data_IF_458858623313
#
_entry.id   IF_458858623313
#
_cell.length_a   1.000
_cell.length_b   1.000
_cell.length_c   1.000
_cell.angle_alpha   90.00
_cell.angle_beta   90.00
_cell.angle_gamma   90.00
#
_symmetry.space_group_name_H-M   'P 1'
#
loop_
_entity.id
_entity.type
_entity.pdbx_description
1 polymer ?
#
# COMPACT_ATOMS: atom_id res chain seq x y z
N UNK A 1 -37.62 -13.87 -29.05
CA UNK A 1 -36.66 -14.34 -28.72
C UNK A 1 -37.06 -16.12 -28.08
N UNK A 2 -35.81 -16.99 -28.69
CA UNK A 2 -36.35 -18.73 -28.03
C UNK A 2 -35.45 -18.20 -27.02
N UNK A 3 -36.47 -19.40 -25.67
CA UNK A 3 -35.67 -19.18 -24.06
C UNK A 3 -34.56 -19.93 -24.11
N UNK A 4 -33.70 -20.48 -25.39
CA UNK A 4 -32.71 -21.08 -24.88
C UNK A 4 -31.60 -20.00 -25.55
N UNK A 5 -31.91 -18.78 -25.93
CA UNK A 5 -30.98 -17.84 -26.98
C UNK A 5 -31.03 -16.58 -25.79
N UNK A 6 -31.88 -16.32 -24.65
CA UNK A 6 -31.90 -15.58 -23.53
C UNK A 6 -31.06 -16.36 -22.63
N UNK A 7 -31.04 -17.79 -22.19
CA UNK A 7 -30.10 -18.50 -21.36
C UNK A 7 -28.95 -18.19 -22.34
N UNK A 8 -28.40 -18.26 -23.73
CA UNK A 8 -27.00 -18.20 -24.11
C UNK A 8 -26.32 -17.05 -24.16
N UNK A 9 -27.47 -15.90 -23.85
CA UNK A 9 -27.00 -13.98 -23.73
C UNK A 9 -26.59 -13.98 -22.31
N UNK A 10 -27.40 -14.35 -21.43
CA UNK A 10 -27.31 -14.21 -19.89
C UNK A 10 -25.83 -15.47 -19.25
N UNK A 11 -25.75 -16.07 -19.92
CA UNK A 11 -24.22 -17.07 -19.79
C UNK A 11 -23.38 -16.49 -19.97
N UNK A 12 -23.51 -15.30 -21.23
CA UNK A 12 -22.06 -14.70 -22.34
C UNK A 12 -21.87 -13.43 -21.70
N UNK A 13 -23.03 -12.85 -20.55
CA UNK A 13 -22.85 -11.81 -19.85
C UNK A 13 -22.08 -12.23 -18.57
N UNK A 14 -22.32 -13.64 -18.07
CA UNK A 14 -21.81 -13.60 -16.91
C UNK A 14 -20.47 -13.87 -17.07
N UNK A 15 -19.90 -14.52 -17.85
CA UNK A 15 -18.54 -14.55 -18.51
C UNK A 15 -17.94 -13.89 -19.22
N UNK A 16 -18.50 -12.68 -19.50
CA UNK A 16 -17.72 -10.95 -19.25
C UNK A 16 -17.66 -10.53 -18.09
N UNK A 17 -18.30 -10.69 -17.29
CA UNK A 17 -17.83 -9.93 -15.99
C UNK A 17 -16.56 -10.52 -15.33
N UNK A 18 -16.01 -9.83 -15.97
CA UNK A 18 -14.23 -9.98 -15.57
C UNK A 18 -14.51 -9.25 -14.28
N UNK A 19 -14.25 -9.68 -12.78
CA UNK A 19 -13.95 -8.99 -11.80
C UNK A 19 -12.90 -8.01 -11.89
N UNK A 20 -13.26 -6.81 -11.43
CA UNK A 20 -13.12 -5.40 -11.87
C UNK A 20 -12.05 -5.54 -10.46
N UNK A 21 -10.85 -6.14 -10.19
CA UNK A 21 -10.12 -6.25 -8.99
C UNK A 21 -9.06 -4.71 -8.55
N UNK A 22 -9.64 -4.16 -7.97
CA UNK A 22 -8.90 -2.95 -7.77
C UNK A 22 -7.24 -3.53 -7.13
N UNK A 23 -6.54 -3.64 -7.93
CA UNK A 23 -5.35 -4.16 -7.21
C UNK A 23 -3.95 -3.25 -7.65
N UNK A 24 -4.75 -1.74 -6.97
CA UNK A 24 -3.89 -0.65 -6.93
C UNK A 24 -3.52 -0.65 -5.74
N UNK A 25 -4.09 -0.83 -4.66
CA UNK A 25 -3.53 -1.20 -3.31
C UNK A 25 -2.90 -2.42 -2.22
N UNK A 26 -2.55 -2.07 -1.60
CA UNK A 26 -2.47 -3.61 -0.81
C UNK A 26 -2.89 -3.16 0.34
N UNK A 27 -3.90 -4.13 0.93
CA UNK A 27 -4.37 -3.87 2.09
C UNK A 27 -4.01 -5.30 2.61
N UNK A 28 -3.51 -5.24 3.86
CA UNK A 28 -3.81 -6.42 5.05
C UNK A 28 -4.18 -5.72 6.47
N UNK A 29 -4.92 -7.01 6.85
CA UNK A 29 -4.94 -7.33 8.73
C UNK A 29 -4.35 -7.91 9.15
N UNK A 30 -3.40 -7.02 10.57
CA UNK A 30 -2.73 -7.67 11.35
C UNK A 30 -3.86 -7.81 12.61
N UNK A 31 -3.70 -9.37 13.81
CA UNK A 31 -4.86 -9.30 14.96
C UNK A 31 -3.65 -8.51 15.65
N UNK A 32 -2.63 -7.66 15.66
CA UNK A 32 -1.78 -7.08 16.39
C UNK A 32 -2.92 -6.27 17.21
N UNK A 33 -2.50 -5.10 18.23
CA UNK A 33 -2.52 -3.85 18.74
C UNK A 33 -2.09 -3.23 17.59
N UNK A 34 -2.41 -1.84 17.74
CA UNK A 34 -2.21 -0.77 16.88
C UNK A 34 -0.36 -0.34 16.97
N UNK A 35 0.07 -0.51 18.75
CA UNK A 35 1.48 -0.23 19.07
C UNK A 35 2.25 -1.38 18.85
N UNK A 36 2.09 -2.38 18.75
CA UNK A 36 2.54 -3.59 18.40
C UNK A 36 2.60 -3.78 17.19
N UNK A 37 1.80 -3.34 16.00
CA UNK A 37 1.40 -3.62 14.55
C UNK A 37 2.65 -2.73 14.27
N UNK A 38 2.55 -1.69 15.35
CA UNK A 38 3.59 -0.09 14.63
C UNK A 38 5.17 -0.67 14.49
N UNK A 39 5.41 -1.02 15.92
CA UNK A 39 6.57 -1.81 16.11
C UNK A 39 7.31 -2.66 14.94
N UNK A 40 6.01 -3.70 15.18
CA UNK A 40 6.61 -4.72 13.48
C UNK A 40 6.96 -4.15 12.58
N UNK A 41 6.20 -3.13 11.96
CA UNK A 41 6.24 -2.45 10.79
C UNK A 41 7.99 -1.52 10.97
N UNK A 42 7.44 -1.31 11.48
CA UNK A 42 8.97 -0.12 11.93
C UNK A 42 10.47 -1.25 11.45
N UNK A 43 10.60 -2.44 12.37
CA UNK A 43 11.47 -2.98 12.63
C UNK A 43 11.19 -3.88 11.09
N UNK A 44 10.18 -4.46 10.40
CA UNK A 44 10.32 -5.29 9.09
C UNK A 44 10.98 -4.32 8.24
N UNK A 45 10.57 -3.04 7.88
CA UNK A 45 10.95 -1.34 7.22
C UNK A 45 12.82 -1.60 7.47
N UNK A 46 13.22 -1.51 8.65
CA UNK A 46 14.91 -1.26 8.98
C UNK A 46 15.46 -2.49 8.78
N UNK A 47 15.16 -3.55 8.74
CA UNK A 47 15.72 -5.05 8.71
C UNK A 47 15.90 -5.31 7.27
N UNK A 48 15.56 -4.19 6.47
CA UNK A 48 15.25 -4.38 5.19
C UNK A 48 16.40 -3.25 4.44
N UNK A 49 16.74 -2.89 4.96
CA UNK A 49 18.10 -1.60 4.49
C UNK A 49 17.14 -0.02 4.25
N UNK A 50 16.14 0.07 4.49
CA UNK A 50 15.01 0.85 4.92
C UNK A 50 15.41 2.33 5.91
N UNK A 51 15.00 3.64 5.81
CA UNK A 51 14.65 4.12 6.67
C UNK A 51 13.33 4.29 6.74
N UNK A 52 12.91 4.35 8.14
CA UNK A 52 10.90 5.62 8.48
C UNK A 52 11.87 7.24 8.53
N UNK A 53 11.39 7.58 8.03
CA UNK A 53 12.00 9.22 7.55
C UNK A 53 10.85 10.00 8.42
N UNK A 54 9.74 10.08 7.86
CA UNK A 54 8.77 10.38 9.28
C UNK A 54 7.55 9.58 9.51
N UNK A 55 7.25 9.80 10.84
CA UNK A 55 5.46 9.52 10.80
C UNK A 55 4.81 10.57 11.41
N UNK A 56 3.48 10.29 10.71
CA UNK A 56 2.19 11.54 10.51
C UNK A 56 1.42 11.39 11.76
N UNK A 57 0.93 11.59 12.56
CA UNK A 57 0.10 11.69 12.66
C UNK A 57 -1.22 12.23 12.61
N UNK A 58 -2.27 11.35 11.74
CA UNK A 58 -3.10 11.89 11.25
C UNK A 58 -4.47 11.97 12.39
N UNK A 59 -4.29 10.90 12.60
CA UNK A 59 -5.46 11.11 13.88
C UNK A 59 -5.65 12.34 14.90
N UNK A 60 -4.58 12.67 15.49
CA UNK A 60 -3.83 13.92 16.29
C UNK A 60 -5.03 15.13 15.12
N UNK A 61 -4.52 15.17 13.74
CA UNK A 61 -4.96 16.25 12.51
C UNK A 61 -6.63 16.01 12.82
N UNK A 62 -6.86 14.79 12.33
CA UNK A 62 -8.32 15.37 12.39
C UNK A 62 -9.45 15.41 13.81
N UNK A 63 -8.60 14.86 14.96
CA UNK A 63 -9.58 15.22 16.41
C UNK A 63 -9.66 16.49 16.43
N UNK A 64 -8.38 17.29 16.40
CA UNK A 64 -8.18 18.84 16.30
C UNK A 64 -9.26 19.42 15.72
N UNK A 65 -9.80 19.17 14.56
CA UNK A 65 -10.90 19.92 13.81
C UNK A 65 -12.18 19.40 13.73
N UNK A 66 -12.51 18.08 14.68
CA UNK A 66 -13.54 17.42 15.46
C UNK A 66 -14.06 16.51 14.65
N UNK A 67 -12.72 15.38 14.23
CA UNK A 67 -13.53 14.23 13.56
C UNK A 67 -13.03 13.41 15.07
N UNK A 68 -14.22 12.26 14.75
CA UNK A 68 -14.04 11.19 15.85
C UNK A 68 -12.92 9.87 15.22
N UNK A 69 -11.99 9.25 15.21
CA UNK A 69 -11.39 8.49 14.33
C UNK A 69 -10.45 7.40 15.60
N UNK A 70 -9.90 6.61 15.52
CA UNK A 70 -8.95 5.84 15.73
C UNK A 70 -7.75 6.37 15.88
N UNK A 71 -6.46 5.51 16.41
CA UNK A 71 -5.34 5.69 16.25
C UNK A 71 -5.11 5.53 14.12
N UNK A 72 -4.49 6.28 14.31
CA UNK A 72 -4.18 6.59 12.49
C UNK A 72 -3.05 7.30 12.11
N UNK A 73 -1.96 6.77 11.53
CA UNK A 73 -0.56 7.13 11.06
C UNK A 73 -0.55 6.75 10.20
N UNK A 74 0.33 7.49 9.19
CA UNK A 74 0.84 7.17 7.95
C UNK A 74 2.37 7.25 7.79
N UNK A 75 2.86 6.37 8.06
CA UNK A 75 4.77 5.83 7.99
C UNK A 75 5.34 6.18 6.80
N UNK A 76 6.18 7.16 6.39
CA UNK A 76 7.17 7.36 5.29
C UNK A 76 8.24 6.90 5.58
N UNK A 77 8.64 6.24 4.42
CA UNK A 77 10.16 5.17 4.49
C UNK A 77 10.29 5.79 3.06
N UNK A 78 12.44 4.88 3.38
CA UNK A 78 12.94 5.02 2.15
C UNK A 78 14.27 4.85 2.27
N UNK A 79 15.53 4.54 1.31
CA UNK A 79 16.31 5.09 1.24
C UNK A 79 16.81 5.95 0.93
N UNK A 80 17.29 7.18 1.85
CA UNK A 80 17.79 8.41 1.20
C UNK A 80 18.32 8.79 0.13
N UNK A 81 19.94 8.19 0.00
CA UNK A 81 20.41 8.68 -1.48
C UNK A 81 19.41 7.99 -2.58
N UNK A 82 19.06 6.58 -2.59
CA UNK A 82 18.04 6.22 -3.52
C UNK A 82 17.06 7.40 -4.14
N UNK A 83 16.42 7.75 -2.75
CA UNK A 83 15.23 8.65 -3.36
C UNK A 83 15.74 10.38 -3.78
N UNK A 84 16.79 10.56 -3.19
CA UNK A 84 17.35 11.47 -3.64
C UNK A 84 18.13 11.43 -5.26
N UNK A 85 18.81 10.63 -5.50
CA UNK A 85 19.27 10.36 -6.53
C UNK A 85 18.21 9.95 -7.94
N UNK A 86 16.70 8.82 -7.40
CA UNK A 86 15.58 9.43 -8.43
C UNK A 86 14.73 10.21 -8.88
N UNK A 87 14.72 11.01 -7.66
CA UNK A 87 14.07 12.68 -7.32
C UNK A 87 14.75 14.00 -7.81
N UNK A 88 16.09 13.55 -8.41
CA UNK A 88 16.70 14.42 -9.29
C UNK A 88 17.01 13.88 -10.92
N UNK A 89 16.87 12.59 -10.79
CA UNK A 89 16.89 12.35 -12.32
C UNK A 89 15.25 12.29 -13.20
N UNK A 90 14.32 12.49 -12.14
CA UNK A 90 12.74 11.99 -12.73
C UNK A 90 12.45 12.63 -11.63
N UNK A 91 12.30 14.00 -11.82
CA UNK A 91 11.23 14.61 -10.69
C UNK A 91 9.68 14.31 -10.89
N UNK A 92 9.11 13.77 -11.58
CA UNK A 92 7.63 13.47 -11.84
C UNK A 92 7.75 12.07 -11.11
N UNK A 93 8.58 11.56 -10.23
CA UNK A 93 8.08 10.59 -9.28
C UNK A 93 8.44 11.43 -7.75
N UNK A 94 8.13 12.85 -7.43
CA UNK A 94 8.14 13.11 -6.43
C UNK A 94 6.57 13.19 -5.47
N UNK A 95 5.76 13.04 -6.44
CA UNK A 95 4.44 12.92 -5.47
C UNK A 95 4.16 11.60 -4.78
N UNK A 96 5.09 10.44 -5.45
CA UNK A 96 5.02 9.28 -4.86
C UNK A 96 6.15 8.52 -3.96
N UNK A 97 7.30 9.51 -3.51
CA UNK A 97 8.30 9.37 -2.84
C UNK A 97 8.42 10.15 -1.58
N UNK A 98 8.43 9.61 -0.36
CA UNK A 98 9.02 8.97 0.33
C UNK A 98 7.80 7.76 -0.11
N UNK A 99 8.38 6.77 0.01
CA UNK A 99 6.99 5.23 0.35
C UNK A 99 6.50 5.39 1.45
N UNK A 100 5.47 5.00 1.46
CA UNK A 100 4.36 5.02 2.88
C UNK A 100 3.73 3.74 2.97
N UNK A 101 2.94 3.74 4.10
CA UNK A 101 1.89 2.37 4.73
C UNK A 101 1.16 3.47 5.45
N UNK A 102 0.17 3.69 5.27
CA UNK A 102 -1.65 4.32 5.92
C UNK A 102 -1.48 2.82 7.25
N UNK A 103 -1.34 3.16 8.58
CA UNK A 103 -1.93 2.24 9.41
C UNK A 103 -3.06 2.38 10.68
N UNK A 104 -4.24 1.78 10.97
CA UNK A 104 -4.91 1.87 11.46
C UNK A 104 -5.38 0.93 12.67
N UNK A 105 -6.19 1.82 13.38
CA UNK A 105 -6.55 0.74 14.62
C UNK A 105 -8.16 0.56 14.36
N UNK A 106 -8.45 -1.12 14.06
CA UNK A 106 -9.73 -1.31 14.15
C UNK A 106 -10.44 -2.20 15.28
N UNK A 107 -10.68 -1.72 15.95
CA UNK A 107 -10.96 -2.67 17.49
C UNK A 107 -10.13 -3.30 17.92
N UNK A 108 -9.51 -4.63 18.25
CA UNK A 108 -8.42 -4.86 18.62
C UNK A 108 -7.67 -5.11 17.88
N UNK A 109 -7.72 -4.91 16.29
CA UNK A 109 -6.77 -5.48 15.18
C UNK A 109 -5.92 -4.27 14.53
N UNK A 110 -5.59 -4.42 14.06
CA UNK A 110 -4.48 -3.00 12.81
C UNK A 110 -4.66 -3.21 11.60
N UNK A 111 -5.17 -2.53 10.42
CA UNK A 111 -5.27 -2.23 9.51
C UNK A 111 -3.69 -1.68 8.71
N UNK A 112 -3.39 -2.50 7.78
CA UNK A 112 -2.39 -1.72 6.35
C UNK A 112 -2.77 -1.28 5.36
N UNK A 113 -2.64 -0.30 4.89
CA UNK A 113 -2.80 0.23 3.57
C UNK A 113 -1.53 0.70 2.66
N UNK A 114 -1.62 0.16 1.41
CA UNK A 114 -0.64 1.59 0.58
C UNK A 114 -0.69 1.35 -0.72
N UNK A 115 -0.40 1.60 -1.57
CA UNK A 115 -0.36 2.11 -2.75
C UNK A 115 1.19 0.94 -3.20
N UNK A 116 0.58 0.23 -4.60
CA UNK A 116 1.52 -0.72 -5.02
C UNK A 116 2.10 -0.43 -5.84
N UNK A 117 3.94 -0.24 -5.51
CA UNK A 117 4.81 0.91 -6.23
C UNK A 117 4.74 0.07 -7.77
N UNK A 118 4.44 -1.08 -8.10
CA UNK A 118 4.27 -2.24 -9.23
C UNK A 118 3.60 -1.57 -10.04
N UNK A 119 2.69 -0.96 -9.70
CA UNK A 119 1.29 -0.06 -10.55
C UNK A 119 2.18 1.37 -11.67
N UNK A 120 3.05 1.99 -10.64
CA UNK A 120 3.68 3.06 -10.87
C UNK A 120 4.40 2.51 -13.08
N UNK A 121 4.83 1.32 -12.43
CA UNK A 121 5.28 0.82 -13.93
C UNK A 121 4.45 1.06 -15.53
N UNK A 122 3.06 1.20 -15.61
CA UNK A 122 2.11 1.68 -16.55
C UNK A 122 2.02 2.76 -16.66
N UNK A 123 2.81 3.59 -15.74
CA UNK A 123 2.62 5.37 -15.88
C UNK A 123 3.81 5.64 -16.10
N UNK A 124 4.93 5.27 -15.75
CA UNK A 124 6.67 5.69 -15.81
C UNK A 124 6.77 4.51 -17.44
N UNK A 125 7.01 4.79 -18.52
CA UNK A 125 7.35 3.35 -19.51
C UNK A 125 8.95 3.75 -19.37
N UNK A 126 9.43 3.16 -18.57
CA UNK A 126 11.13 3.46 -18.23
C UNK A 126 11.32 1.66 -17.98
N UNK A 127 12.44 1.27 -18.27
CA UNK A 127 12.78 -0.09 -17.92
C UNK A 127 13.60 0.07 -16.95
N UNK A 128 14.14 0.71 -16.69
CA UNK A 128 15.38 1.20 -15.56
C UNK A 128 14.08 1.59 -13.58
N UNK A 129 13.23 2.19 -14.26
CA UNK A 129 12.16 2.68 -13.24
C UNK A 129 11.21 1.25 -12.97
N UNK A 130 10.92 0.73 -13.89
CA UNK A 130 10.21 -1.02 -14.06
C UNK A 130 10.57 -1.74 -13.31
N UNK A 131 12.64 -1.63 -13.00
CA UNK A 131 12.94 -2.64 -12.22
C UNK A 131 13.04 -2.24 -10.62
N UNK A 132 12.96 -1.30 -10.51
CA UNK A 132 13.21 -0.06 -8.89
C UNK A 132 11.80 -0.46 -8.29
N UNK A 133 10.65 -0.36 -9.36
CA UNK A 133 9.37 -0.18 -8.53
C UNK A 133 8.81 -1.99 -8.49
N UNK A 134 9.29 -2.80 -9.14
CA UNK A 134 8.85 -4.03 -8.92
C UNK A 134 10.03 -4.65 -7.67
N UNK A 135 11.12 -3.79 -7.05
CA UNK A 135 11.77 -4.70 -6.76
C UNK A 135 11.17 -3.71 -4.96
N UNK A 136 10.94 -2.55 -5.24
CA UNK A 136 9.98 -1.98 -3.82
C UNK A 136 8.62 -2.44 -3.86
N UNK A 137 8.04 -3.00 -4.71
CA UNK A 137 6.40 -4.10 -4.65
C UNK A 137 7.24 -5.39 -3.74
N UNK A 138 7.94 -6.12 -4.20
CA UNK A 138 8.27 -7.20 -3.38
C UNK A 138 8.89 -7.25 -1.95
N UNK A 139 9.63 -6.00 -1.53
CA UNK A 139 10.15 -5.31 -0.49
C UNK A 139 9.22 -5.06 0.54
N UNK A 140 7.81 -4.35 -0.14
CA UNK A 140 6.39 -3.67 0.56
C UNK A 140 5.63 -5.19 0.74
N UNK A 141 5.51 -5.96 0.25
CA UNK A 141 4.67 -7.14 0.10
C UNK A 141 5.09 -8.07 1.52
N UNK A 142 6.79 -8.23 1.22
CA UNK A 142 7.42 -8.56 2.38
C UNK A 142 7.15 -8.13 3.98
N UNK A 143 7.24 -6.72 3.97
CA UNK A 143 6.93 -5.93 5.18
C UNK A 143 5.66 -5.96 5.65
N UNK A 144 4.79 -6.06 4.58
CA UNK A 144 3.41 -6.23 5.45
C UNK A 144 2.82 -7.56 5.61
N UNK A 145 3.33 -8.73 5.06
CA UNK A 145 3.43 -10.29 5.01
C UNK A 145 3.43 -10.50 6.50
N UNK A 146 5.34 -9.80 7.40
CA UNK A 146 5.76 -10.16 8.55
C UNK A 146 5.07 -9.33 9.55
N UNK A 147 4.28 -8.33 9.39
CA UNK A 147 2.50 -7.43 10.30
C UNK A 147 2.37 -8.56 10.45
N UNK A 148 1.56 -8.81 8.89
CA UNK A 148 0.41 -9.80 8.78
C UNK A 148 0.17 -11.19 10.21
N UNK A 149 1.56 -11.68 9.44
CA UNK A 149 1.85 -13.23 10.12
C UNK A 149 2.31 -13.04 11.68
N UNK A 150 2.90 -11.88 12.30
CA UNK A 150 2.94 -11.51 13.76
C UNK A 150 2.39 -11.71 14.20
N UNK A 151 2.43 -12.88 15.62
CA UNK A 151 1.57 -13.01 16.97
C UNK A 151 2.01 -12.33 18.24
#
# INVERSE_FOLDING_TARGET
>A
MKRTMRVLIAALLLGIASTACADQLLMIRSSLSFPEAMMVLQNAITTRGYKVTHVQNVDIGLTKIGYKTDQYKVVFYGKAEEVAQLTAKYPELIPYLPLNVAIFAERDNTILVTDRPGVLADFFPNPALKTVFMRWEKDLTEIVNEVQEAR
#
